data_IF_004501094922
#
_entry.id   IF_004501094922
#
_cell.length_a   1.000
_cell.length_b   1.000
_cell.length_c   1.000
_cell.angle_alpha   90.00
_cell.angle_beta   90.00
_cell.angle_gamma   90.00
#
_symmetry.space_group_name_H-M   'P 1'
#
loop_
_entity.id
_entity.type
_entity.pdbx_description
1 polymer ?
#
# COMPACT_ATOMS: atom_id res chain seq x y z
N UNK A 1 2.65 6.91 4.42
CA UNK A 1 1.70 6.21 4.24
C UNK A 1 0.32 6.10 4.98
N UNK A 2 -0.53 6.38 4.21
CA UNK A 2 -2.29 6.40 4.95
C UNK A 2 -3.06 5.25 4.07
N UNK A 3 -3.63 4.73 5.46
CA UNK A 3 -4.71 3.59 4.40
C UNK A 3 -6.01 4.58 4.92
N UNK A 4 -6.71 4.10 3.16
CA UNK A 4 -8.33 4.76 3.22
C UNK A 4 -8.72 3.06 3.22
N UNK A 5 -9.86 3.05 4.20
CA UNK A 5 -11.28 2.12 3.88
C UNK A 5 -12.12 2.63 2.92
N UNK A 6 -12.45 1.68 1.97
CA UNK A 6 -13.31 1.92 1.08
C UNK A 6 -14.51 1.32 0.75
N UNK A 7 -15.81 0.47 0.50
CA UNK A 7 -16.89 -0.57 0.54
C UNK A 7 -16.01 -2.09 0.27
N UNK A 8 -14.83 -1.79 -0.56
CA UNK A 8 -14.95 -3.43 -1.38
C UNK A 8 -13.20 -3.59 -0.37
N UNK A 9 -12.71 -2.41 -0.30
CA UNK A 9 -10.95 -3.00 0.33
C UNK A 9 -10.09 -1.68 0.41
N UNK A 10 -9.04 -1.74 0.25
CA UNK A 10 -7.85 -0.16 1.52
C UNK A 10 -7.40 0.19 -0.48
N UNK A 11 -7.30 1.56 0.01
CA UNK A 11 -6.36 2.56 -0.94
C UNK A 11 -5.08 2.89 0.02
N UNK A 12 -4.09 2.81 -0.39
CA UNK A 12 -2.86 2.61 0.59
C UNK A 12 -2.16 4.48 -0.57
N UNK A 13 -2.00 5.56 0.61
CA UNK A 13 -1.60 6.54 -0.39
C UNK A 13 0.15 6.34 0.23
N UNK A 14 1.20 7.19 -0.59
CA UNK A 14 2.78 7.10 -0.24
C UNK A 14 3.45 6.11 0.48
N UNK A 15 3.33 4.70 0.07
CA UNK A 15 4.30 3.61 0.76
C UNK A 15 5.55 3.60 1.31
N UNK A 16 5.89 4.86 1.67
CA UNK A 16 7.26 4.71 2.43
C UNK A 16 8.59 4.41 1.34
N UNK A 17 9.29 4.57 2.26
CA UNK A 17 10.72 4.64 1.22
C UNK A 17 10.99 3.36 1.00
N UNK A 18 10.86 2.39 1.46
CA UNK A 18 10.92 1.16 1.24
C UNK A 18 10.13 -0.18 1.66
N UNK A 19 10.15 -1.41 0.92
CA UNK A 19 9.24 -2.33 1.37
C UNK A 19 9.03 -3.06 2.28
N UNK A 20 10.13 -3.23 3.51
CA UNK A 20 10.15 -3.40 4.55
C UNK A 20 9.55 -3.04 5.40
N UNK A 21 9.68 -1.52 5.40
CA UNK A 21 8.67 -0.13 6.38
C UNK A 21 7.39 -0.89 6.01
N UNK A 22 6.97 -0.23 4.39
CA UNK A 22 5.30 -0.27 4.11
C UNK A 22 4.85 -1.52 4.66
N UNK A 23 5.25 -2.71 4.47
CA UNK A 23 5.02 -4.24 4.98
C UNK A 23 4.67 -4.25 5.71
N UNK A 24 5.69 -3.52 7.01
CA UNK A 24 5.18 -3.76 8.29
C UNK A 24 4.65 -3.13 8.89
N UNK A 25 4.26 -1.36 8.35
CA UNK A 25 3.44 -0.33 8.58
C UNK A 25 1.59 -0.94 8.18
N UNK A 26 1.51 -1.88 7.24
CA UNK A 26 0.66 -2.66 6.51
C UNK A 26 0.15 -4.14 7.20
N UNK A 27 0.87 -4.86 8.35
CA UNK A 27 0.68 -5.71 8.81
C UNK A 27 0.10 -5.08 9.77
N UNK A 28 1.02 -3.72 10.95
CA UNK A 28 0.44 -2.71 11.69
C UNK A 28 -1.09 -2.71 11.52
N UNK A 29 -0.98 -2.26 10.63
CA UNK A 29 -2.97 -2.04 10.18
C UNK A 29 -3.54 -3.18 10.14
N UNK A 30 -3.19 -3.88 9.62
CA UNK A 30 -4.25 -5.78 9.27
C UNK A 30 -4.27 -6.08 10.58
N UNK A 31 -3.50 -5.92 11.81
CA UNK A 31 -3.56 -5.85 13.08
C UNK A 31 -4.31 -5.69 13.89
N UNK A 32 -5.17 -4.42 13.42
CA UNK A 32 -5.81 -3.91 14.13
C UNK A 32 -7.26 -3.34 13.35
N UNK A 33 -7.46 -3.43 12.31
CA UNK A 33 -8.57 -3.38 11.25
C UNK A 33 -8.58 -4.65 10.70
N UNK A 34 -7.79 -5.62 10.68
CA UNK A 34 -8.25 -7.04 9.65
C UNK A 34 -7.50 -6.62 8.51
N UNK A 35 -7.90 -7.92 7.74
CA UNK A 35 -6.93 -7.91 6.22
C UNK A 35 -8.17 -7.55 5.33
N UNK A 36 -7.54 -6.52 4.03
CA UNK A 36 -8.47 -6.16 3.07
C UNK A 36 -7.96 -6.19 2.27
N UNK A 37 -8.54 -6.30 0.84
CA UNK A 37 -7.49 -6.48 -0.13
C UNK A 37 -7.03 -4.90 -0.82
N UNK A 38 -5.84 -5.02 -0.77
CA UNK A 38 -5.72 -3.45 -2.00
C UNK A 38 -5.81 -3.29 -3.21
N UNK A 39 -6.96 -2.35 -3.41
CA UNK A 39 -7.52 -1.98 -4.57
C UNK A 39 -6.54 -1.12 -5.18
N UNK A 40 -5.37 -0.46 -4.82
CA UNK A 40 -4.79 0.23 -5.37
C UNK A 40 -3.70 1.52 -4.65
N UNK A 41 -2.60 2.15 -5.18
CA UNK A 41 -2.48 3.12 -4.37
C UNK A 41 -2.04 4.57 -5.45
N UNK A 42 -1.92 5.54 -4.52
CA UNK A 42 -1.69 6.95 -5.10
C UNK A 42 -0.14 7.52 -4.52
N UNK A 43 0.68 7.88 -5.25
CA UNK A 43 1.80 8.43 -5.26
C UNK A 43 1.52 9.68 -5.01
N UNK A 44 1.79 10.51 -4.40
CA UNK A 44 1.37 12.32 -4.56
C UNK A 44 2.66 12.88 -5.12
N UNK A 45 3.61 12.55 -4.99
CA UNK A 45 4.78 13.33 -5.65
C UNK A 45 6.20 12.25 -5.93
N UNK A 46 7.24 12.90 -6.81
CA UNK A 46 8.10 12.24 -7.37
C UNK A 46 8.99 11.64 -6.87
N UNK A 47 9.23 11.87 -5.20
CA UNK A 47 10.73 11.81 -4.26
C UNK A 47 10.35 10.21 -3.80
N UNK A 48 11.47 9.76 -3.34
CA UNK A 48 11.46 8.30 -3.07
C UNK A 48 10.77 7.78 -1.70
N UNK A 49 10.37 8.51 -0.94
CA UNK A 49 9.95 8.49 0.31
C UNK A 49 8.06 8.05 -0.38
N UNK A 50 7.85 8.48 -1.14
CA UNK A 50 5.79 8.44 -1.27
C UNK A 50 6.06 7.23 -2.57
N UNK A 51 7.26 6.30 -3.33
CA UNK A 51 6.77 5.17 -3.76
C UNK A 51 7.68 4.33 -3.38
N UNK A 52 8.63 4.31 -3.10
CA UNK A 52 9.94 3.39 -2.48
C UNK A 52 9.60 1.93 -2.14
N UNK A 53 8.40 2.19 -0.87
CA UNK A 53 7.77 0.91 -0.47
C UNK A 53 6.65 0.36 -1.36
N UNK A 54 6.67 0.35 -2.51
CA UNK A 54 5.73 -0.02 -3.10
C UNK A 54 5.32 -1.28 -3.16
N UNK A 55 6.46 -1.99 -3.30
CA UNK A 55 6.53 -3.70 -3.41
C UNK A 55 6.23 -4.18 -2.45
N UNK A 56 6.51 -3.55 -1.21
CA UNK A 56 6.13 -4.07 0.35
C UNK A 56 4.22 -4.13 0.50
N UNK A 57 3.50 -3.47 -0.74
CA UNK A 57 2.22 -3.36 -0.22
C UNK A 57 1.54 -4.01 -1.21
N UNK A 58 1.55 -3.97 -2.56
CA UNK A 58 1.61 -5.07 -3.94
C UNK A 58 2.74 -5.54 -4.69
N UNK A 59 2.59 -6.95 -5.32
CA UNK A 59 3.50 -7.38 -5.89
C UNK A 59 2.90 -6.84 -7.40
N UNK A 60 4.24 -6.39 -8.15
CA UNK A 60 3.49 -6.74 -9.65
C UNK A 60 3.18 -7.49 -10.38
N UNK A 61 3.37 -8.37 -10.25
CA UNK A 61 1.69 -9.38 -10.60
C UNK A 61 0.49 -9.76 -9.82
N UNK A 62 0.19 -8.43 -9.44
CA UNK A 62 -1.20 -8.11 -8.30
C UNK A 62 -1.42 -7.07 -8.85
N UNK A 63 -0.63 -5.83 -8.91
CA UNK A 63 -0.89 -4.59 -9.65
C UNK A 63 -1.02 -4.85 -11.03
N UNK A 64 -0.32 -5.97 -11.98
CA UNK A 64 -0.93 -5.48 -13.63
C UNK A 64 -2.33 -6.92 -13.76
N UNK A 65 -3.44 -7.22 -12.53
CA UNK A 65 -4.33 -7.75 -12.47
C UNK A 65 -5.47 -7.10 -12.64
N UNK A 66 -5.04 -5.27 -12.49
CA UNK A 66 -6.36 -4.62 -12.36
C UNK A 66 -6.06 -3.81 -13.86
N UNK A 67 -5.34 -4.16 -14.60
CA UNK A 67 -5.20 -3.64 -16.30
C UNK A 67 -5.86 -4.26 -17.11
#
# INVERSE_FOLDING_TARGET
MTVIEGKEGISVIDPLTSAECAKAALDLYCKNRGSRPVLGMLYTHCHAGHFGGAGGILSRSEAARNE
#
